data_IF_056013762818
#
_entry.id   IF_056013762818
#
_cell.length_a   1.000
_cell.length_b   1.000
_cell.length_c   1.000
_cell.angle_alpha   90.00
_cell.angle_beta   90.00
_cell.angle_gamma   90.00
#
_symmetry.space_group_name_H-M   'P 1'
#
loop_
_entity.id
_entity.type
_entity.pdbx_description
1 polymer ?
#
# COMPACT_ATOMS: atom_id res chain seq x y z
N UNK A 1 -47.28 64.48 1.72
CA UNK A 1 -47.68 63.11 2.16
C UNK A 1 -46.61 61.77 1.46
N UNK A 2 -45.92 61.19 2.28
CA UNK A 2 -45.28 59.59 1.61
C UNK A 2 -45.16 58.78 2.50
N UNK A 3 -45.74 57.75 2.22
CA UNK A 3 -45.71 56.92 3.58
C UNK A 3 -44.38 56.00 2.87
N UNK A 4 -43.30 55.89 4.09
CA UNK A 4 -42.07 54.98 4.45
C UNK A 4 -42.48 53.63 3.81
N UNK A 5 -42.51 52.82 2.92
CA UNK A 5 -42.18 51.87 3.30
C UNK A 5 -41.26 50.53 3.44
N UNK A 6 -41.39 50.04 4.64
CA UNK A 6 -40.35 49.44 5.94
C UNK A 6 -40.03 48.41 5.32
N UNK A 7 -39.21 48.15 4.42
CA UNK A 7 -38.76 46.44 3.64
C UNK A 7 -37.93 46.12 5.07
N UNK A 8 -38.26 45.10 5.82
CA UNK A 8 -37.78 44.06 6.64
C UNK A 8 -37.33 42.84 5.70
N UNK A 9 -35.94 43.13 5.48
CA UNK A 9 -35.13 41.92 4.92
C UNK A 9 -35.21 40.99 5.98
N UNK A 10 -36.08 39.53 5.61
CA UNK A 10 -35.77 38.47 6.63
C UNK A 10 -34.75 37.53 5.79
N UNK A 11 -33.17 37.49 6.62
CA UNK A 11 -32.42 36.74 6.45
C UNK A 11 -32.65 35.66 6.94
N UNK A 12 -33.01 35.10 5.94
CA UNK A 12 -33.14 33.40 5.56
C UNK A 12 -31.47 32.34 5.64
N UNK A 13 -31.24 32.54 6.98
CA UNK A 13 -30.41 31.70 7.07
C UNK A 13 -30.67 29.79 6.88
N UNK A 14 -30.28 29.69 5.81
CA UNK A 14 -29.95 28.46 5.64
C UNK A 14 -29.01 27.49 6.27
N UNK A 15 -29.99 27.03 7.59
CA UNK A 15 -28.71 25.96 8.71
C UNK A 15 -28.79 24.92 7.45
N UNK A 16 -27.77 24.55 6.54
CA UNK A 16 -27.51 23.49 6.08
C UNK A 16 -27.39 22.54 7.57
N UNK A 17 -28.34 21.83 7.80
CA UNK A 17 -28.59 20.62 8.41
C UNK A 17 -27.91 19.38 7.82
N UNK A 18 -26.79 19.09 8.56
CA UNK A 18 -25.61 18.43 7.84
C UNK A 18 -26.77 17.23 8.59
N UNK A 19 -26.96 15.89 7.72
CA UNK A 19 -27.67 15.51 8.46
C UNK A 19 -27.15 13.94 8.75
N UNK A 20 -26.61 14.29 9.77
CA UNK A 20 -25.77 12.69 10.42
C UNK A 20 -26.31 11.78 9.93
N UNK A 21 -26.10 10.40 9.48
CA UNK A 21 -26.82 9.56 8.99
C UNK A 21 -27.10 8.68 10.23
N UNK A 22 -28.23 8.27 10.69
CA UNK A 22 -28.97 7.50 11.64
C UNK A 22 -27.75 5.66 11.53
N UNK A 23 -27.58 5.26 12.35
CA UNK A 23 -26.90 4.54 12.25
C UNK A 23 -28.17 2.94 12.18
N UNK A 24 -27.95 2.36 11.17
CA UNK A 24 -28.76 0.73 10.78
C UNK A 24 -28.34 0.04 11.65
N UNK A 25 -29.80 -0.26 12.18
CA UNK A 25 -30.09 -1.44 13.25
C UNK A 25 -29.54 -3.16 12.44
N UNK A 26 -29.12 -4.01 13.01
CA UNK A 26 -29.01 -5.10 12.20
C UNK A 26 -28.83 -6.12 13.07
N UNK A 27 -29.82 -7.69 12.81
CA UNK A 27 -29.86 -8.70 13.58
C UNK A 27 -28.73 -9.63 12.30
N UNK A 28 -27.44 -10.24 12.68
CA UNK A 28 -26.63 -11.40 12.20
C UNK A 28 -26.31 -12.11 12.95
N UNK A 29 -26.12 -13.33 11.88
CA UNK A 29 -25.32 -14.71 12.74
C UNK A 29 -23.89 -14.54 12.06
N UNK A 30 -22.99 -14.72 13.19
CA UNK A 30 -21.13 -15.29 12.16
C UNK A 30 -21.54 -16.86 13.33
N UNK A 31 -20.24 -17.11 12.11
CA UNK A 31 -20.33 -18.82 12.78
C UNK A 31 -18.20 -18.95 12.28
N UNK A 32 -17.77 -19.74 13.27
CA UNK A 32 -16.54 -20.56 13.14
C UNK A 32 -16.48 -21.69 13.47
N UNK A 33 -15.31 -22.53 12.96
CA UNK A 33 -14.72 -23.74 13.24
C UNK A 33 -14.66 -24.02 14.86
N UNK A 34 -15.03 -25.18 14.97
CA UNK A 34 -14.02 -25.19 16.33
C UNK A 34 -12.69 -25.68 16.32
N UNK A 35 -11.79 -25.50 16.52
CA UNK A 35 -10.33 -26.28 15.67
C UNK A 35 -9.65 -26.71 17.27
N UNK A 36 -9.91 -27.95 17.21
CA UNK A 36 -8.99 -28.68 18.72
C UNK A 36 -9.81 -28.22 19.99
N UNK A 37 -10.73 -27.87 20.11
CA UNK A 37 -11.97 -28.24 21.43
C UNK A 37 -11.87 -26.84 21.87
N UNK A 38 -10.97 -26.00 21.26
CA UNK A 38 -11.02 -24.58 21.42
C UNK A 38 -12.31 -23.75 21.49
N UNK A 39 -13.24 -23.90 22.11
CA UNK A 39 -14.45 -23.14 22.42
C UNK A 39 -14.23 -21.67 22.48
N UNK A 40 -13.46 -21.02 23.11
CA UNK A 40 -12.72 -20.09 23.24
C UNK A 40 -12.62 -19.26 21.82
N UNK A 41 -11.53 -19.48 21.41
CA UNK A 41 -11.30 -18.90 20.08
C UNK A 41 -12.39 -19.19 18.82
N UNK A 42 -12.90 -20.17 19.06
CA UNK A 42 -14.25 -20.36 18.28
C UNK A 42 -15.16 -19.29 18.08
N UNK A 43 -16.13 -18.87 19.53
CA UNK A 43 -16.82 -18.02 19.69
C UNK A 43 -16.18 -16.26 19.45
N UNK A 44 -14.64 -16.05 19.63
CA UNK A 44 -14.42 -14.75 18.89
C UNK A 44 -14.13 -14.74 17.85
N UNK A 45 -14.05 -15.81 16.71
CA UNK A 45 -13.57 -16.05 15.73
C UNK A 45 -15.25 -15.50 15.37
N UNK A 46 -16.28 -16.47 15.47
CA UNK A 46 -17.56 -16.30 15.20
C UNK A 46 -18.08 -14.66 15.55
N UNK A 47 -17.81 -14.34 16.58
CA UNK A 47 -18.07 -12.45 17.11
C UNK A 47 -17.69 -12.00 15.94
N UNK A 48 -16.37 -12.44 15.67
CA UNK A 48 -15.87 -11.01 14.52
C UNK A 48 -16.30 -11.36 12.96
N UNK A 49 -16.63 -12.94 12.39
CA UNK A 49 -17.65 -12.91 11.55
C UNK A 49 -18.93 -12.06 11.49
N UNK A 50 -19.47 -12.38 12.84
CA UNK A 50 -20.95 -11.01 13.26
C UNK A 50 -20.93 -9.87 12.52
N UNK A 51 -20.19 -9.47 13.64
CA UNK A 51 -19.68 -8.08 12.73
C UNK A 51 -18.99 -7.91 11.63
N UNK A 52 -18.83 -8.41 10.24
CA UNK A 52 -18.34 -8.39 9.33
C UNK A 52 -19.97 -8.49 8.66
N UNK A 53 -20.49 -9.86 8.76
CA UNK A 53 -22.10 -9.56 8.22
C UNK A 53 -22.90 -8.60 9.00
N UNK A 54 -22.73 -8.02 9.84
CA UNK A 54 -23.41 -6.72 10.15
C UNK A 54 -23.22 -5.92 9.48
N UNK A 55 -21.93 -5.44 9.38
CA UNK A 55 -21.38 -4.31 8.59
C UNK A 55 -21.74 -4.57 6.50
N UNK A 56 -21.68 -5.78 6.30
CA UNK A 56 -22.42 -5.81 5.03
C UNK A 56 -24.07 -5.78 4.81
N UNK A 57 -24.42 -6.48 5.95
CA UNK A 57 -25.96 -6.43 6.05
C UNK A 57 -26.66 -4.53 6.04
N UNK A 58 -26.27 -3.89 6.72
CA UNK A 58 -26.11 -2.31 6.69
C UNK A 58 -25.89 -1.89 5.71
N UNK A 59 -25.37 -2.00 4.67
CA UNK A 59 -24.97 -1.98 3.34
C UNK A 59 -24.27 -0.51 3.62
N UNK A 60 -23.47 -0.42 4.31
CA UNK A 60 -22.00 0.08 4.50
C UNK A 60 -21.41 -0.09 2.93
N UNK A 61 -21.38 1.63 2.50
CA UNK A 61 -21.20 1.49 0.90
C UNK A 61 -20.03 1.46 0.87
N UNK A 62 -19.13 0.21 0.81
CA UNK A 62 -17.56 -0.25 0.63
C UNK A 62 -17.53 -0.12 -0.57
N UNK A 63 -18.38 0.44 -1.38
CA UNK A 63 -18.65 0.25 -2.91
C UNK A 63 -17.70 1.55 -3.53
N UNK A 64 -17.34 2.23 -3.22
CA UNK A 64 -16.56 3.83 -3.16
C UNK A 64 -15.22 3.08 -3.45
N UNK A 65 -14.44 2.18 -2.00
CA UNK A 65 -13.08 1.73 -1.49
C UNK A 65 -13.08 0.17 -2.61
N UNK A 66 -14.36 -0.34 -2.77
CA UNK A 66 -13.91 -1.64 -3.25
C UNK A 66 -13.70 -1.72 -5.35
N UNK A 67 -13.64 -0.30 -5.57
CA UNK A 67 -13.29 0.28 -6.85
C UNK A 67 -11.95 0.31 -7.32
N UNK A 68 -11.25 0.77 -5.63
CA UNK A 68 -9.80 0.90 -5.25
C UNK A 68 -8.85 -0.34 -4.66
N UNK A 69 -9.61 -0.72 -3.86
CA UNK A 69 -8.95 -2.09 -3.13
C UNK A 69 -9.93 -3.05 -3.37
N UNK A 70 -8.84 -4.27 -3.67
CA UNK A 70 -9.35 -5.71 -3.75
C UNK A 70 -10.04 -6.25 -2.31
N UNK A 71 -11.30 -6.40 -2.70
CA UNK A 71 -11.98 -6.99 -1.57
C UNK A 71 -11.51 -7.42 -0.54
N UNK A 72 -10.30 -8.58 -0.21
CA UNK A 72 -9.40 -9.20 0.67
C UNK A 72 -8.94 -7.99 1.35
N UNK A 73 -8.35 -6.95 0.73
CA UNK A 73 -8.12 -5.50 1.88
C UNK A 73 -8.93 -5.16 2.35
N UNK A 74 -10.36 -4.51 1.99
CA UNK A 74 -11.35 -4.21 2.68
C UNK A 74 -11.49 -5.62 3.56
N UNK A 75 -12.07 -6.82 3.31
CA UNK A 75 -12.18 -7.85 4.46
C UNK A 75 -11.33 -7.27 5.80
N UNK A 76 -10.25 -7.38 5.53
CA UNK A 76 -8.70 -7.38 6.81
C UNK A 76 -9.38 -5.86 7.05
N UNK A 77 -9.01 -5.16 6.79
CA UNK A 77 -9.76 -3.68 7.31
C UNK A 77 -11.04 -3.27 7.81
N UNK A 78 -12.25 -3.90 7.31
CA UNK A 78 -13.11 -4.42 7.89
C UNK A 78 -13.09 -4.76 9.03
N UNK A 79 -12.36 -5.95 9.24
CA UNK A 79 -12.18 -6.81 10.56
C UNK A 79 -11.46 -6.12 11.62
N UNK A 80 -10.56 -5.12 10.82
CA UNK A 80 -9.72 -4.44 12.40
C UNK A 80 -10.17 -3.35 12.62
N UNK A 81 -11.32 -2.62 12.03
CA UNK A 81 -12.06 -1.76 12.56
C UNK A 81 -13.57 -1.32 12.82
N UNK A 82 -14.07 -2.59 12.50
CA UNK A 82 -15.15 -3.13 13.28
C UNK A 82 -16.03 -2.22 14.14
N UNK A 83 -15.27 -2.13 15.36
CA UNK A 83 -15.32 -1.41 16.34
C UNK A 83 -15.57 0.46 15.95
N UNK A 84 -15.09 1.12 15.05
CA UNK A 84 -15.11 1.96 14.58
C UNK A 84 -16.76 2.23 13.84
N UNK A 85 -17.10 1.28 13.13
CA UNK A 85 -18.45 1.38 12.60
C UNK A 85 -19.87 0.70 13.52
N UNK A 86 -19.57 -0.33 14.20
CA UNK A 86 -20.44 -0.29 15.16
C UNK A 86 -20.30 -0.15 16.59
N UNK A 87 -21.21 0.81 16.52
CA UNK A 87 -21.41 1.55 17.76
C UNK A 87 -21.65 0.72 19.05
N UNK A 88 -22.68 -0.45 18.75
CA UNK A 88 -23.32 -1.12 19.90
C UNK A 88 -23.68 -1.92 19.76
N UNK A 89 -23.59 -2.84 20.27
CA UNK A 89 -24.11 -4.53 19.77
C UNK A 89 -24.34 -5.31 21.05
N UNK A 90 -25.07 -6.10 20.81
CA UNK A 90 -25.59 -7.05 22.07
C UNK A 90 -25.87 -8.57 21.62
N UNK A 91 -25.05 -9.50 22.31
CA UNK A 91 -25.55 -11.12 22.05
C UNK A 91 -27.13 -11.30 22.15
N UNK A 92 -27.61 -11.67 21.34
CA UNK A 92 -29.14 -12.06 21.12
C UNK A 92 -28.89 -13.95 21.53
N UNK A 93 -27.86 -14.51 21.13
CA UNK A 93 -27.88 -16.52 21.05
C UNK A 93 -26.30 -17.17 20.77
N UNK A 94 -26.23 -17.61 21.38
CA UNK A 94 -24.68 -18.47 21.10
C UNK A 94 -24.38 -19.60 21.47
N UNK A 95 -23.34 -20.61 20.66
CA UNK A 95 -23.70 -22.15 21.00
C UNK A 95 -22.95 -22.78 19.85
N UNK A 96 -22.88 -23.66 19.97
CA UNK A 96 -22.88 -24.71 19.12
C UNK A 96 -23.48 -25.21 18.07
N UNK A 97 -23.48 -25.30 16.58
CA UNK A 97 -25.30 -25.82 15.85
C UNK A 97 -24.66 -27.38 15.59
N UNK A 98 -25.69 -28.05 15.48
CA UNK A 98 -25.55 -29.35 14.98
C UNK A 98 -24.47 -29.71 13.89
N UNK A 99 -24.00 -29.01 12.88
CA UNK A 99 -22.81 -29.12 12.39
C UNK A 99 -21.61 -29.30 12.94
N UNK A 100 -21.70 -28.64 14.06
CA UNK A 100 -20.57 -28.44 14.93
C UNK A 100 -19.79 -27.24 14.81
N UNK A 101 -20.40 -26.29 14.38
CA UNK A 101 -19.77 -25.12 13.83
C UNK A 101 -20.17 -23.77 15.19
N UNK A 102 -19.25 -22.75 15.86
CA UNK A 102 -19.80 -22.29 16.75
C UNK A 102 -20.64 -21.23 15.97
N UNK A 103 -21.55 -20.99 16.31
CA UNK A 103 -22.27 -19.25 16.24
C UNK A 103 -22.58 -18.23 17.18
N UNK A 104 -22.46 -17.28 16.58
CA UNK A 104 -22.74 -15.81 17.76
C UNK A 104 -23.95 -15.69 16.53
N UNK A 105 -24.72 -14.71 17.48
CA UNK A 105 -25.67 -13.71 16.89
C UNK A 105 -25.86 -12.64 17.43
N UNK A 106 -25.87 -11.67 17.00
CA UNK A 106 -26.09 -10.51 17.41
C UNK A 106 -27.06 -9.35 16.73
N UNK A 107 -27.16 -8.38 17.44
CA UNK A 107 -27.79 -7.25 17.15
C UNK A 107 -27.28 -6.24 17.10
N UNK A 108 -26.71 -5.35 16.04
CA UNK A 108 -25.55 -3.83 15.84
C UNK A 108 -26.35 -2.98 15.49
N UNK A 109 -26.18 -1.70 15.80
CA UNK A 109 -26.06 -0.34 15.46
C UNK A 109 -25.05 -0.19 14.59
N UNK A 110 -24.96 -0.45 13.14
CA UNK A 110 -23.98 0.42 12.25
C UNK A 110 -24.10 1.53 11.92
N UNK A 111 -23.27 2.19 11.92
CA UNK A 111 -22.69 3.83 11.00
C UNK A 111 -22.35 3.57 9.48
N UNK A 112 -23.61 4.38 8.65
CA UNK A 112 -23.31 4.21 7.42
C UNK A 112 -22.41 4.65 6.69
N UNK A 113 -21.63 5.78 7.33
CA UNK A 113 -20.65 6.58 6.55
C UNK A 113 -19.92 6.46 5.93
N UNK A 114 -19.77 5.99 4.38
CA UNK A 114 -19.02 5.53 3.50
C UNK A 114 -17.65 6.04 3.92
N UNK A 115 -16.53 5.03 4.19
CA UNK A 115 -15.11 5.43 4.55
C UNK A 115 -14.41 6.46 2.79
N UNK A 116 -14.57 7.47 3.26
CA UNK A 116 -13.80 8.58 2.35
C UNK A 116 -12.81 8.32 1.82
N UNK A 117 -12.40 8.34 0.52
CA UNK A 117 -10.95 8.52 -0.45
C UNK A 117 -10.16 9.12 0.63
N UNK A 118 -10.32 10.30 1.32
CA UNK A 118 -9.58 11.60 2.48
C UNK A 118 -9.31 10.98 3.85
N UNK A 119 -9.95 9.67 4.00
CA UNK A 119 -9.92 8.97 5.39
C UNK A 119 -8.51 8.69 5.99
N UNK A 120 -8.18 9.56 6.16
CA UNK A 120 -6.68 9.08 6.25
C UNK A 120 -6.03 7.82 8.13
N UNK A 121 -6.96 8.38 8.68
CA UNK A 121 -7.37 6.74 9.93
C UNK A 121 -7.54 5.38 8.96
N UNK A 122 -8.57 5.15 8.49
CA UNK A 122 -8.54 4.18 7.72
C UNK A 122 -7.31 3.39 6.71
N UNK A 123 -6.44 4.41 6.02
CA UNK A 123 -5.18 4.62 5.03
C UNK A 123 -3.99 4.15 6.16
N UNK A 124 -4.23 4.53 7.13
CA UNK A 124 -2.96 4.14 8.04
C UNK A 124 -3.16 2.65 8.56
N UNK A 125 -4.57 2.28 8.80
CA UNK A 125 -5.00 0.78 9.06
C UNK A 125 -4.37 0.00 7.98
N UNK A 126 -4.67 0.73 6.98
CA UNK A 126 -4.71 -0.73 5.51
C UNK A 126 -3.17 -0.63 5.85
N UNK A 127 -2.40 0.22 5.74
CA UNK A 127 -0.90 0.60 5.87
C UNK A 127 -0.09 0.00 6.88
N UNK A 128 -0.83 -0.61 8.16
CA UNK A 128 -0.45 -1.08 9.29
C UNK A 128 -0.71 -2.74 8.95
N UNK A 129 -1.82 -3.43 8.37
CA UNK A 129 -2.06 -4.34 8.19
C UNK A 129 -1.68 -5.00 6.87
N UNK A 130 -0.90 -4.40 6.47
CA UNK A 130 -0.01 -4.53 5.18
C UNK A 130 1.51 -4.88 5.96
N UNK A 131 1.68 -4.64 7.29
CA UNK A 131 3.49 -5.13 7.65
C UNK A 131 4.21 -3.75 7.31
N UNK A 132 3.55 -2.17 7.48
CA UNK A 132 3.86 -0.85 7.70
C UNK A 132 5.46 -0.71 6.40
N UNK A 133 4.97 -0.90 5.22
CA UNK A 133 5.64 -0.71 4.38
C UNK A 133 6.74 0.21 4.15
N UNK A 134 8.68 -0.31 4.24
CA UNK A 134 9.38 1.04 4.44
C UNK A 134 9.67 1.43 2.81
N UNK A 135 10.15 2.94 2.92
CA UNK A 135 10.48 3.20 1.72
C UNK A 135 10.96 4.62 1.42
N UNK A 136 12.23 4.57 0.48
CA UNK A 136 13.12 5.32 0.17
C UNK A 136 12.73 5.84 -0.91
N UNK A 137 13.16 7.39 -0.83
CA UNK A 137 12.96 8.19 -1.93
C UNK A 137 14.62 8.96 -2.12
N UNK A 138 14.43 8.61 -3.52
CA UNK A 138 16.42 9.19 -3.73
C UNK A 138 15.71 10.25 -5.20
N UNK A 139 16.12 11.13 -5.35
CA UNK A 139 15.99 12.02 -6.65
C UNK A 139 17.14 13.46 -6.50
N UNK A 140 17.50 13.32 -8.12
CA UNK A 140 18.19 14.27 -8.35
C UNK A 140 17.76 15.69 -8.65
N UNK A 141 17.88 16.44 -7.52
CA UNK A 141 16.64 17.86 -8.04
C UNK A 141 18.09 18.50 -8.32
N UNK A 142 17.44 19.86 -9.21
CA UNK A 142 18.25 21.27 -10.18
C UNK A 142 17.39 22.12 -9.88
N UNK A 143 17.26 23.38 -9.02
CA UNK A 143 16.52 24.23 -8.93
C UNK A 143 17.00 25.49 -9.21
N UNK A 144 16.62 25.89 -10.68
CA UNK A 144 17.54 27.25 -11.31
C UNK A 144 19.06 26.89 -11.54
N UNK A 145 18.92 26.02 -12.45
CA UNK A 145 20.47 25.48 -12.68
C UNK A 145 21.59 25.11 -11.58
N UNK A 146 21.22 25.65 -10.13
CA UNK A 146 21.85 24.98 -8.63
C UNK A 146 21.09 23.13 -8.15
N UNK A 147 22.16 22.60 -8.31
CA UNK A 147 21.66 21.62 -6.74
C UNK A 147 21.41 21.88 -5.57
N UNK A 148 20.37 22.14 -4.69
CA UNK A 148 20.23 22.34 -3.39
C UNK A 148 20.59 21.02 -2.57
N UNK A 149 20.88 21.66 -1.34
CA UNK A 149 21.65 20.68 -0.23
C UNK A 149 21.06 19.76 -0.19
N UNK A 150 19.83 20.01 0.28
CA UNK A 150 18.81 19.05 0.30
C UNK A 150 17.52 18.89 -0.62
N UNK A 151 17.03 18.24 -1.45
CA UNK A 151 15.74 18.47 -1.95
C UNK A 151 14.70 18.41 -1.55
N UNK A 152 14.18 19.44 -2.17
CA UNK A 152 12.39 19.91 -1.77
C UNK A 152 11.67 18.45 -2.33
N UNK A 153 11.50 17.88 -3.16
CA UNK A 153 10.86 17.26 -3.66
C UNK A 153 10.75 15.95 -2.99
N UNK A 154 12.16 15.21 -2.44
CA UNK A 154 12.55 13.91 -1.01
C UNK A 154 11.56 14.65 0.10
N UNK A 155 11.37 15.89 0.77
CA UNK A 155 11.50 16.21 1.97
C UNK A 155 10.12 16.00 1.65
N UNK A 156 9.41 16.43 0.52
CA UNK A 156 7.91 16.37 0.33
C UNK A 156 7.47 15.12 0.24
N UNK A 157 7.22 14.33 -0.80
CA UNK A 157 7.61 12.71 -0.59
C UNK A 157 7.31 12.65 0.38
N UNK A 158 8.54 12.17 1.51
CA UNK A 158 8.68 11.82 2.46
C UNK A 158 7.44 12.48 3.77
N UNK A 159 7.14 13.29 3.92
CA UNK A 159 6.66 14.24 4.74
C UNK A 159 5.17 13.78 4.65
N UNK A 160 4.66 13.64 3.27
CA UNK A 160 3.54 13.66 3.01
C UNK A 160 2.83 11.91 3.44
N UNK A 161 4.37 10.98 2.67
CA UNK A 161 3.68 9.47 3.32
C UNK A 161 3.95 9.13 4.39
N UNK A 162 4.94 9.54 5.15
CA UNK A 162 5.30 9.57 6.70
C UNK A 162 3.67 10.05 7.34
N UNK A 163 3.19 11.07 7.12
CA UNK A 163 1.83 11.55 7.12
C UNK A 163 0.73 10.52 7.00
N UNK A 164 0.28 9.82 6.05
CA UNK A 164 -0.40 8.51 5.99
C UNK A 164 0.05 7.18 6.58
N UNK A 165 1.44 7.09 7.62
CA UNK A 165 1.72 6.06 8.41
C UNK A 165 2.69 5.26 7.50
N UNK A 166 3.29 5.47 6.30
CA UNK A 166 4.30 5.15 5.75
C UNK A 166 5.67 4.61 6.49
N UNK A 167 6.71 4.02 6.42
CA UNK A 167 7.88 3.98 7.28
C UNK A 167 8.83 4.45 6.18
N UNK A 168 9.75 5.80 6.54
CA UNK A 168 10.73 6.09 5.87
C UNK A 168 12.07 5.69 6.40
N UNK A 169 13.34 5.18 5.54
CA UNK A 169 14.67 4.52 5.87
C UNK A 169 14.79 6.03 6.58
N UNK A 170 15.93 5.18 7.71
CA UNK A 170 16.86 6.50 8.10
C UNK A 170 17.59 7.36 7.11
N UNK A 171 17.53 8.70 7.41
CA UNK A 171 18.13 9.53 7.06
C UNK A 171 20.14 9.53 6.53
N UNK A 172 20.48 8.49 7.77
CA UNK A 172 21.81 8.53 7.78
C UNK A 172 21.84 7.20 6.95
N UNK A 173 21.48 6.45 6.88
CA UNK A 173 21.59 5.01 5.79
C UNK A 173 21.74 5.17 4.99
N UNK A 174 20.40 6.30 4.51
CA UNK A 174 20.56 6.81 3.22
C UNK A 174 21.35 7.35 2.45
N UNK A 175 22.45 8.25 3.38
CA UNK A 175 23.78 8.73 2.79
C UNK A 175 24.39 7.94 2.83
N UNK A 176 24.87 6.63 3.03
CA UNK A 176 25.29 5.76 2.38
C UNK A 176 25.66 4.93 1.36
N UNK A 177 24.40 5.21 0.82
CA UNK A 177 24.26 4.95 -0.40
C UNK A 177 23.99 5.94 -2.12
N UNK A 178 23.84 7.01 -1.52
CA UNK A 178 23.49 8.21 -2.14
C UNK A 178 24.28 8.68 -3.31
N UNK A 179 25.76 8.69 -2.81
CA UNK A 179 26.53 8.73 -3.87
C UNK A 179 27.43 7.43 -4.45
N UNK A 180 26.36 6.47 -4.40
CA UNK A 180 26.79 4.57 -5.40
C UNK A 180 26.16 5.32 -6.18
N UNK A 181 27.26 4.71 -7.39
CA UNK A 181 26.87 3.86 -9.18
C UNK A 181 25.28 3.75 -9.08
N UNK A 182 24.75 2.70 -8.31
CA UNK A 182 23.46 2.45 -8.24
C UNK A 182 22.43 3.18 -7.80
N UNK A 183 22.81 4.26 -6.62
CA UNK A 183 21.83 5.42 -6.52
C UNK A 183 22.13 6.46 -7.93
N UNK A 184 22.92 6.77 -8.63
CA UNK A 184 23.00 7.38 -10.11
C UNK A 184 21.88 6.84 -10.77
N UNK A 185 21.85 5.85 -11.36
CA UNK A 185 21.45 4.65 -12.22
C UNK A 185 19.99 4.80 -11.71
N UNK A 186 19.56 4.25 -10.66
CA UNK A 186 18.23 4.26 -10.23
C UNK A 186 17.04 5.42 -9.92
N UNK A 187 18.28 7.01 -9.78
CA UNK A 187 17.58 8.39 -10.10
C UNK A 187 17.78 8.56 -11.65
N UNK A 188 18.10 7.65 -12.66
CA UNK A 188 18.02 8.42 -14.46
C UNK A 188 17.12 6.87 -14.99
N UNK A 189 16.49 6.14 -14.12
CA UNK A 189 15.36 5.07 -14.05
C UNK A 189 15.77 3.27 -14.53
N UNK A 190 16.87 3.53 -13.70
CA UNK A 190 17.22 2.00 -13.96
C UNK A 190 16.90 1.02 -12.57
N UNK A 191 15.68 0.75 -13.15
CA UNK A 191 15.02 -0.35 -12.28
C UNK A 191 15.71 -1.29 -11.54
N UNK A 192 16.43 -2.17 -12.06
CA UNK A 192 17.68 -3.10 -11.75
C UNK A 192 18.66 -2.23 -10.40
N UNK A 193 19.03 -1.30 -10.95
CA UNK A 193 20.05 -0.34 -10.01
C UNK A 193 19.13 0.24 -8.60
N UNK A 194 17.60 0.43 -8.42
CA UNK A 194 16.57 1.05 -7.59
C UNK A 194 16.60 -0.53 -6.65
N UNK A 195 16.28 -1.56 -7.48
CA UNK A 195 16.15 -2.88 -7.25
C UNK A 195 17.58 -3.19 -5.63
N UNK A 196 18.25 -3.43 -6.09
CA UNK A 196 19.31 -3.51 -5.41
C UNK A 196 19.72 -2.98 -4.38
N UNK A 197 19.44 -1.06 -4.68
CA UNK A 197 19.59 -0.30 -3.65
C UNK A 197 18.48 -0.69 -2.03
N UNK A 198 17.47 -0.92 -2.64
CA UNK A 198 16.17 -1.08 -1.97
C UNK A 198 16.37 -2.53 -1.11
N UNK A 199 16.58 -3.70 -1.82
CA UNK A 199 17.28 -4.82 -0.97
C UNK A 199 18.16 -4.47 -0.26
N UNK A 200 19.04 -3.47 -0.38
CA UNK A 200 20.36 -3.38 0.81
C UNK A 200 19.86 -2.89 1.80
N UNK A 201 19.20 -1.58 1.39
CA UNK A 201 18.22 -0.73 2.59
C UNK A 201 16.89 -1.49 3.35
N UNK A 202 16.95 -2.33 3.06
CA UNK A 202 15.87 -3.19 3.57
C UNK A 202 14.38 -2.45 3.39
N UNK A 203 13.79 -1.74 2.34
CA UNK A 203 13.16 -0.93 1.84
C UNK A 203 12.29 -2.08 0.46
N UNK A 204 10.76 -2.13 1.45
CA UNK A 204 9.85 -2.20 0.12
C UNK A 204 9.57 -1.39 -1.06
N UNK A 205 9.97 -0.42 -0.99
CA UNK A 205 9.09 0.45 -2.28
C UNK A 205 10.60 1.44 -1.75
N UNK A 206 11.36 1.98 -3.44
CA UNK A 206 11.75 3.03 -3.73
C UNK A 206 11.60 3.61 -4.62
N UNK A 207 11.24 4.81 -4.57
CA UNK A 207 10.55 5.82 -5.49
C UNK A 207 12.01 6.86 -5.69
N UNK A 208 12.24 6.74 -7.10
CA UNK A 208 13.41 7.33 -7.51
C UNK A 208 12.90 8.34 -8.49
N UNK A 209 13.94 9.07 -9.25
CA UNK A 209 13.92 10.11 -10.33
C UNK A 209 14.59 11.38 -9.93
N UNK A 210 14.21 12.32 -10.95
CA UNK A 210 14.99 13.79 -11.06
C UNK A 210 13.16 14.75 -10.96
N UNK A 211 14.08 16.18 -10.84
CA UNK A 211 13.42 17.22 -11.14
C UNK A 211 14.28 18.30 -11.02
N UNK A 212 13.72 19.36 -12.31
CA UNK A 212 14.92 20.14 -12.43
C UNK A 212 13.36 21.48 -12.86
N UNK A 213 14.42 22.65 -12.71
CA UNK A 213 12.85 23.88 -12.66
C UNK A 213 13.58 24.97 -13.54
N UNK A 214 12.85 25.75 -14.54
CA UNK A 214 13.09 26.38 -15.73
C UNK A 214 12.43 27.87 -15.27
N UNK A 215 12.85 28.91 -15.55
CA UNK A 215 12.48 30.42 -15.35
C UNK A 215 11.33 30.40 -16.49
N UNK A 216 10.47 31.17 -15.63
CA UNK A 216 9.46 31.16 -16.67
C UNK A 216 9.44 32.76 -17.47
N UNK A 217 9.65 33.00 -18.14
CA UNK A 217 9.14 34.71 -18.86
C UNK A 217 7.77 35.77 -17.69
N UNK A 218 8.17 36.61 -17.39
CA UNK A 218 7.39 37.79 -16.76
C UNK A 218 5.73 37.60 -17.44
N UNK A 219 5.08 37.42 -17.01
CA UNK A 219 3.67 37.42 -17.69
C UNK A 219 2.77 38.96 -17.51
N UNK A 220 1.86 39.09 -18.06
CA UNK A 220 1.26 40.20 -18.09
C UNK A 220 0.58 40.30 -16.28
N UNK A 221 0.50 39.58 -15.93
CA UNK A 221 -0.13 39.43 -14.13
C UNK A 221 1.17 40.02 -13.10
N UNK A 222 2.45 39.75 -13.31
CA UNK A 222 3.61 40.05 -12.87
C UNK A 222 4.60 41.81 -13.54
N UNK A 223 3.60 42.06 -14.50
CA UNK A 223 4.54 42.97 -14.85
C UNK A 223 3.80 44.46 -13.61
N UNK A 224 5.49 44.93 -13.60
CA UNK A 224 5.47 46.27 -12.81
C UNK A 224 4.84 45.56 -10.97
N UNK A 225 5.45 43.82 -11.16
CA UNK A 225 6.03 43.88 -9.21
C UNK A 225 7.37 42.99 -9.62
N UNK A 226 7.84 42.65 -8.67
CA UNK A 226 8.75 41.86 -7.84
C UNK A 226 8.63 40.50 -7.80
N UNK A 227 7.50 40.07 -8.59
CA UNK A 227 7.27 39.13 -8.94
C UNK A 227 7.69 37.94 -10.17
N UNK A 228 8.00 36.82 -9.88
CA UNK A 228 8.47 35.90 -10.97
C UNK A 228 8.21 34.15 -10.63
N UNK A 229 8.02 33.22 -11.70
CA UNK A 229 7.58 32.87 -11.96
C UNK A 229 8.67 31.18 -12.40
N UNK A 230 8.44 30.28 -12.11
CA UNK A 230 9.43 29.20 -12.64
C UNK A 230 8.36 27.79 -12.84
N UNK A 231 8.65 27.04 -13.74
CA UNK A 231 8.27 25.65 -13.63
C UNK A 231 8.79 24.46 -13.33
N UNK A 232 8.46 23.74 -12.58
CA UNK A 232 9.27 22.34 -12.56
C UNK A 232 9.09 21.49 -13.45
N UNK A 233 9.66 20.27 -13.41
CA UNK A 233 9.65 19.44 -14.98
C UNK A 233 10.21 18.02 -13.50
N UNK A 234 9.22 17.22 -13.37
CA UNK A 234 9.77 15.94 -12.77
C UNK A 234 9.28 14.69 -13.52
N UNK A 235 10.02 13.97 -13.03
CA UNK A 235 10.04 12.09 -13.67
C UNK A 235 10.66 11.82 -11.86
N UNK A 236 9.23 10.65 -11.75
CA UNK A 236 9.86 9.75 -10.67
C UNK A 236 8.95 8.61 -11.04
N UNK A 237 9.58 7.22 -10.45
CA UNK A 237 8.95 5.93 -10.48
C UNK A 237 9.28 5.19 -9.11
N UNK A 238 7.77 4.61 -8.80
CA UNK A 238 7.53 4.26 -7.72
C UNK A 238 7.91 2.45 -7.71
N UNK A 239 9.28 1.79 -7.43
CA UNK A 239 9.81 0.58 -8.22
C UNK A 239 9.11 -0.33 -6.36
N UNK A 240 8.72 -1.64 -6.78
CA UNK A 240 8.78 -2.85 -5.81
C UNK A 240 10.06 -3.21 -5.44
N UNK A 241 10.84 -3.36 -4.55
CA UNK A 241 12.19 -3.71 -4.13
C UNK A 241 12.30 -4.92 -4.55
N UNK A 242 11.86 -5.35 -4.63
CA UNK A 242 11.66 -7.41 -4.27
C UNK A 242 11.42 -7.78 -5.61
N UNK A 243 10.52 -7.25 -6.50
CA UNK A 243 10.32 -8.09 -7.81
C UNK A 243 10.85 -7.18 -9.03
N UNK A 244 10.96 -5.47 -8.66
CA UNK A 244 11.45 -4.61 -9.69
C UNK A 244 10.81 -4.22 -10.37
N UNK A 245 9.21 -5.05 -10.13
CA UNK A 245 8.05 -4.24 -11.00
C UNK A 245 7.84 -2.68 -10.51
N UNK A 246 7.56 -1.95 -11.86
CA UNK A 246 7.31 -0.30 -11.42
C UNK A 246 5.68 -0.02 -11.07
N UNK A 247 5.90 0.05 -10.07
CA UNK A 247 4.51 0.24 -9.19
C UNK A 247 3.44 1.57 -9.98
N UNK A 248 4.08 2.90 -10.11
CA UNK A 248 3.72 4.04 -10.83
C UNK A 248 4.44 4.85 -11.33
N UNK A 249 4.50 5.78 -12.33
CA UNK A 249 5.68 6.14 -12.85
C UNK A 249 5.10 7.75 -13.07
N UNK A 250 5.19 8.41 -12.33
CA UNK A 250 4.36 10.44 -12.22
C UNK A 250 5.34 10.72 -12.41
N UNK A 251 4.61 12.46 -13.59
CA UNK A 251 5.44 13.19 -14.19
C UNK A 251 4.91 14.30 -14.30
N UNK A 252 4.44 15.34 -12.85
CA UNK A 252 3.65 16.16 -13.16
C UNK A 252 4.66 17.01 -13.46
N UNK A 253 3.95 18.03 -13.95
CA UNK A 253 4.53 19.88 -14.65
C UNK A 253 3.88 21.18 -13.44
N UNK A 254 4.04 21.44 -12.38
CA UNK A 254 3.86 22.93 -11.48
C UNK A 254 4.68 24.34 -11.62
N UNK A 255 3.62 24.76 -12.00
CA UNK A 255 4.79 26.30 -12.17
C UNK A 255 4.30 26.80 -10.29
N UNK A 256 5.36 27.62 -10.16
CA UNK A 256 5.44 28.25 -8.86
C UNK A 256 5.92 29.95 -8.96
N UNK A 257 5.02 30.90 -8.13
CA UNK A 257 5.75 31.87 -8.33
C UNK A 257 6.58 32.24 -6.61
N UNK A 258 7.13 33.71 -7.25
CA UNK A 258 8.16 33.96 -5.89
C UNK A 258 8.83 35.15 -5.99
N UNK A 259 9.55 35.94 -5.21
CA UNK A 259 10.41 37.33 -5.36
C UNK A 259 11.78 36.70 -5.93
N UNK A 260 12.51 35.27 -6.15
CA UNK A 260 13.80 34.51 -6.77
C UNK A 260 12.91 33.65 -8.16
N UNK A 261 13.41 33.39 -8.52
CA UNK A 261 13.39 32.20 -9.67
C UNK A 261 13.44 31.35 -8.72
N UNK A 262 14.47 31.06 -7.64
CA UNK A 262 14.59 29.72 -6.91
C UNK A 262 13.60 29.62 -5.99
N UNK A 263 13.31 30.92 -5.43
CA UNK A 263 11.71 30.65 -4.17
C UNK A 263 10.69 29.86 -5.53
N UNK A 264 10.10 30.91 -6.40
CA UNK A 264 9.11 30.34 -7.20
C UNK A 264 9.29 28.85 -8.01
N UNK A 265 10.52 28.37 -8.17
CA UNK A 265 11.36 26.95 -8.42
C UNK A 265 10.86 26.13 -7.17
N UNK A 266 11.62 26.27 -6.26
CA UNK A 266 11.04 25.41 -4.74
C UNK A 266 9.36 25.36 -4.60
N UNK A 267 9.08 26.25 -4.31
CA UNK A 267 7.27 26.36 -4.82
C UNK A 267 6.45 25.61 -5.64
N UNK A 268 7.31 25.21 -6.93
CA UNK A 268 6.85 24.35 -8.11
C UNK A 268 7.20 22.97 -7.84
N UNK A 269 8.15 22.85 -7.31
CA UNK A 269 9.33 21.56 -6.89
C UNK A 269 7.55 20.63 -5.79
N UNK A 270 7.40 21.56 -4.95
CA UNK A 270 6.65 20.93 -3.73
C UNK A 270 5.29 20.84 -4.50
N UNK A 271 5.05 21.46 -4.90
CA UNK A 271 3.43 21.33 -5.64
C UNK A 271 3.94 19.89 -6.53
N UNK A 272 5.12 19.58 -7.27
CA UNK A 272 4.60 18.45 -8.29
C UNK A 272 4.79 17.25 -6.75
N UNK A 273 5.59 17.64 -5.99
CA UNK A 273 6.05 16.30 -4.43
C UNK A 273 4.45 16.26 -4.09
N UNK A 274 3.71 16.93 -3.91
CA UNK A 274 2.44 16.91 -3.12
C UNK A 274 1.36 16.21 -4.27
N UNK A 275 1.29 15.71 -5.43
CA UNK A 275 0.57 15.62 -6.27
C UNK A 275 0.88 14.17 -6.79
N UNK A 276 2.26 13.89 -6.81
CA UNK A 276 2.56 12.51 -6.96
C UNK A 276 2.37 11.81 -5.62
N UNK A 277 2.65 12.25 -4.24
CA UNK A 277 2.49 11.70 -3.04
C UNK A 277 0.72 11.32 -2.72
N UNK A 278 -0.38 12.23 -3.03
CA UNK A 278 -1.53 12.33 -3.30
C UNK A 278 -1.47 10.51 -4.37
N UNK A 279 -1.31 10.25 -5.35
CA UNK A 279 -1.42 9.25 -6.66
C UNK A 279 -0.53 7.74 -5.62
N UNK A 280 0.80 8.28 -5.35
CA UNK A 280 2.03 7.22 -4.72
C UNK A 280 0.96 6.54 -3.01
N UNK A 281 0.46 7.52 -2.38
CA UNK A 281 -0.34 6.95 -1.01
C UNK A 281 -1.67 5.88 -1.44
N UNK A 282 -1.98 6.15 -2.82
CA UNK A 282 -3.21 4.94 -2.69
C UNK A 282 -2.51 3.63 -3.73
N UNK A 283 -1.52 3.87 -5.12
CA UNK A 283 -1.17 3.05 -5.76
C UNK A 283 -0.66 1.60 -5.05
N UNK A 284 0.47 2.41 -3.78
CA UNK A 284 1.63 1.79 -3.04
C UNK A 284 0.45 0.46 -2.57
N UNK A 285 -0.57 1.00 -1.47
CA UNK A 285 -1.84 -0.55 -1.10
C UNK A 285 -2.17 -1.35 -2.15
N UNK A 286 -2.48 -0.82 -3.26
CA UNK A 286 -3.43 -1.65 -4.23
C UNK A 286 -2.17 -2.43 -4.96
N UNK A 287 -0.95 -2.11 -5.18
CA UNK A 287 -0.06 -3.16 -6.09
C UNK A 287 0.81 -3.86 -4.74
N UNK A 288 0.90 -3.41 -3.44
CA UNK A 288 1.46 -3.94 -2.62
C UNK A 288 0.14 -5.46 -1.53
N UNK A 289 -0.75 -4.71 -1.36
CA UNK A 289 -1.94 -5.18 -0.53
C UNK A 289 -2.93 -6.09 -1.30
N UNK A 290 -3.20 -6.08 -2.16
CA UNK A 290 -4.54 -5.92 -3.18
C UNK A 290 -4.78 -7.17 -3.75
N UNK A 291 -4.01 -7.86 -3.67
CA UNK A 291 -4.04 -9.49 -4.07
C UNK A 291 -4.70 -10.38 -3.41
N UNK A 292 -6.11 -11.25 -2.52
CA UNK A 292 -5.93 -12.71 -2.52
C UNK A 292 -4.84 -13.81 -2.84
N UNK A 293 -4.06 -13.35 -4.10
CA UNK A 293 -3.13 -13.96 -4.40
C UNK A 293 -1.73 -12.72 -4.61
N UNK A 294 -0.52 -13.05 -3.25
CA UNK A 294 0.51 -12.67 -3.54
C UNK A 294 1.06 -13.21 -4.54
N UNK A 295 2.22 -12.74 -4.77
CA UNK A 295 3.14 -12.93 -6.09
C UNK A 295 4.47 -13.45 -5.15
N UNK A 296 4.86 -14.23 -4.85
CA UNK A 296 6.47 -14.98 -4.02
C UNK A 296 7.27 -14.95 -5.31
N UNK A 297 8.49 -14.26 -5.27
CA UNK A 297 9.49 -14.35 -5.99
C UNK A 297 9.85 -15.72 -5.26
N UNK A 298 10.44 -17.21 -5.87
CA UNK A 298 11.33 -17.94 -5.26
C UNK A 298 12.64 -18.05 -6.15
N UNK A 299 13.61 -17.99 -5.84
CA UNK A 299 15.19 -18.41 -6.19
C UNK A 299 15.51 -19.92 -5.73
N UNK A 300 15.68 -20.89 -6.24
CA UNK A 300 16.43 -21.82 -5.72
C UNK A 300 17.99 -22.14 -6.71
N UNK A 301 18.96 -21.99 -5.83
CA UNK A 301 20.27 -22.55 -6.03
C UNK A 301 20.55 -23.82 -5.88
N UNK A 302 21.56 -23.88 -6.73
CA UNK A 302 22.21 -25.15 -7.20
C UNK A 302 21.05 -25.96 -7.57
N UNK A 303 20.02 -26.12 -8.44
CA UNK A 303 19.14 -26.85 -8.26
C UNK A 303 19.91 -27.47 -9.74
N UNK A 304 19.34 -28.95 -10.31
CA UNK A 304 19.38 -29.47 -11.19
C UNK A 304 18.29 -29.54 -12.20
N UNK A 305 18.57 -29.50 -13.70
CA UNK A 305 17.38 -29.60 -15.02
C UNK A 305 16.33 -30.43 -14.09
N UNK A 306 16.96 -32.05 -14.14
CA UNK A 306 15.62 -32.42 -13.72
C UNK A 306 14.81 -32.52 -12.69
N UNK A 307 15.52 -31.70 -11.57
CA UNK A 307 14.59 -31.52 -10.32
C UNK A 307 13.96 -29.66 -10.69
N UNK A 308 13.74 -29.43 -11.56
CA UNK A 308 13.16 -27.97 -11.85
C UNK A 308 12.07 -28.32 -12.35
N UNK A 309 11.59 -29.32 -13.26
CA UNK A 309 10.15 -29.99 -13.66
C UNK A 309 9.63 -30.24 -12.18
N UNK A 310 10.52 -31.55 -11.63
CA UNK A 310 9.43 -32.48 -10.60
C UNK A 310 9.60 -30.78 -9.63
N UNK A 311 9.96 -29.97 -9.30
CA UNK A 311 9.81 -28.64 -8.49
C UNK A 311 8.78 -28.07 -8.61
N UNK A 312 8.85 -27.79 -10.12
CA UNK A 312 7.44 -27.18 -10.64
C UNK A 312 6.09 -27.64 -10.18
N UNK A 313 6.32 -29.11 -10.24
CA UNK A 313 4.79 -29.91 -10.25
C UNK A 313 4.49 -30.03 -8.68
N UNK A 314 5.65 -30.37 -8.11
CA UNK A 314 5.20 -29.77 -6.37
C UNK A 314 4.82 -28.05 -6.07
N UNK A 315 5.44 -27.66 -6.46
CA UNK A 315 4.86 -26.01 -6.16
C UNK A 315 3.26 -26.00 -6.86
N UNK A 316 3.19 -26.70 -7.92
CA UNK A 316 1.86 -26.25 -8.73
C UNK A 316 0.40 -27.53 -7.99
N UNK A 317 0.78 -28.20 -6.78
CA UNK A 317 0.44 -28.92 -5.68
C UNK A 317 -0.05 -28.57 -4.40
N UNK A 318 0.70 -27.79 -4.43
CA UNK A 318 0.67 -26.68 -3.27
C UNK A 318 -0.81 -26.25 -2.81
N UNK A 319 -1.36 -26.65 -1.59
CA UNK A 319 -3.12 -25.85 -1.18
C UNK A 319 -2.90 -24.58 -1.48
N UNK A 320 -1.48 -23.87 -0.99
CA UNK A 320 -1.99 -22.50 -0.95
C UNK A 320 -2.01 -21.70 -2.40
N UNK A 321 -0.84 -22.40 -3.38
CA UNK A 321 -0.54 -21.96 -4.40
C UNK A 321 -1.46 -21.95 -5.34
N UNK A 322 -2.03 -21.44 -6.10
CA UNK A 322 -3.15 -20.96 -7.22
C UNK A 322 -2.37 -21.21 -8.65
N UNK A 323 -1.07 -20.27 -8.68
CA UNK A 323 -0.38 -20.48 -9.97
C UNK A 323 1.44 -20.40 -9.33
N UNK A 324 1.94 -21.02 -10.46
CA UNK A 324 3.35 -21.58 -10.79
C UNK A 324 4.19 -20.48 -12.17
N UNK A 325 4.37 -19.29 -12.18
CA UNK A 325 4.98 -19.28 -13.80
C UNK A 325 6.50 -19.74 -13.51
N UNK A 326 7.15 -20.23 -14.05
CA UNK A 326 8.72 -20.94 -14.14
C UNK A 326 9.11 -19.58 -14.88
N UNK A 327 10.30 -19.20 -14.88
CA UNK A 327 11.01 -17.94 -15.59
C UNK A 327 12.33 -18.18 -15.94
N UNK A 328 12.76 -19.42 -15.81
CA UNK A 328 13.65 -20.41 -16.32
C UNK A 328 14.29 -20.93 -15.47
N UNK A 329 15.54 -21.82 -16.32
CA UNK A 329 16.29 -22.43 -15.68
C UNK A 329 17.91 -22.59 -16.65
N UNK A 330 18.59 -21.60 -15.39
CA UNK A 330 20.23 -21.79 -16.26
C UNK A 330 20.88 -22.45 -15.43
N UNK A 331 22.28 -23.26 -15.99
CA UNK A 331 23.21 -23.92 -15.52
C UNK A 331 24.02 -22.77 -14.35
N UNK A 332 24.55 -22.92 -13.26
CA UNK A 332 25.09 -22.32 -11.93
C UNK A 332 24.53 -21.40 -11.98
N UNK A 333 22.79 -21.16 -12.60
CA UNK A 333 22.54 -19.98 -11.78
C UNK A 333 21.41 -20.53 -11.07
N UNK A 334 20.40 -19.54 -10.13
CA UNK A 334 19.38 -19.87 -9.60
C UNK A 334 17.96 -19.87 -10.30
N UNK A 335 17.50 -21.06 -10.19
CA UNK A 335 16.39 -20.85 -10.68
C UNK A 335 15.26 -20.03 -10.25
N UNK A 336 14.53 -19.55 -11.30
CA UNK A 336 13.38 -18.60 -10.60
C UNK A 336 12.06 -18.42 -10.99
N UNK A 337 11.17 -18.68 -10.04
CA UNK A 337 9.97 -19.11 -10.27
C UNK A 337 8.98 -17.67 -9.63
N UNK A 338 8.04 -17.19 -10.00
CA UNK A 338 6.96 -16.23 -9.44
C UNK A 338 5.53 -17.35 -9.05
N UNK A 339 5.47 -17.57 -7.91
CA UNK A 339 4.29 -18.30 -7.39
C UNK A 339 3.48 -17.06 -6.71
N UNK A 340 2.05 -17.56 -7.76
CA UNK A 340 1.17 -16.30 -7.08
C UNK A 340 0.10 -17.70 -5.43
N UNK A 341 0.19 -17.27 -4.69
CA UNK A 341 -0.50 -17.96 -3.39
C UNK A 341 -1.39 -17.05 -2.80
N UNK A 342 -2.10 -17.78 -1.92
CA UNK A 342 -3.48 -17.11 -0.79
C UNK A 342 -2.77 -17.04 0.14
N UNK A 343 -1.37 -17.94 0.56
CA UNK A 343 -0.88 -17.99 1.88
C UNK A 343 0.27 -16.65 1.97
N UNK A 344 0.68 -16.85 2.90
CA UNK A 344 1.83 -15.81 3.11
C UNK A 344 3.34 -16.37 2.74
N UNK A 345 4.33 -15.20 2.57
CA UNK A 345 5.70 -16.17 2.65
C UNK A 345 6.30 -16.96 3.96
N UNK A 346 5.82 -16.76 5.05
CA UNK A 346 6.39 -18.00 5.86
C UNK A 346 5.49 -18.94 5.77
N UNK A 347 4.64 -18.91 5.60
CA UNK A 347 4.07 -20.58 5.09
C UNK A 347 4.38 -21.57 3.97
N UNK A 348 4.81 -20.75 3.22
CA UNK A 348 5.10 -21.56 1.49
C UNK A 348 7.09 -21.59 2.16
N UNK A 349 7.65 -21.15 2.72
CA UNK A 349 8.92 -21.47 3.45
C UNK A 349 8.84 -22.71 4.34
N UNK A 350 7.71 -22.48 4.78
CA UNK A 350 7.82 -23.72 6.02
C UNK A 350 7.59 -24.95 4.96
N UNK A 351 6.45 -24.68 4.10
CA UNK A 351 6.43 -25.75 2.87
C UNK A 351 7.75 -26.22 2.07
N UNK A 352 8.51 -25.23 1.50
CA UNK A 352 10.07 -25.46 0.75
C UNK A 352 10.99 -25.85 1.82
N UNK A 353 10.52 -25.89 3.26
CA UNK A 353 11.66 -27.23 4.21
C UNK A 353 11.32 -28.29 4.18
N UNK A 354 10.15 -29.01 3.69
CA UNK A 354 9.80 -29.82 3.80
C UNK A 354 10.16 -31.04 2.86
N UNK A 355 10.21 -29.92 1.23
CA UNK A 355 11.10 -30.76 0.07
C UNK A 355 12.57 -30.66 0.65
N UNK A 356 13.44 -30.35 1.55
CA UNK A 356 14.41 -30.58 1.23
C UNK A 356 15.16 -29.37 0.47
N UNK A 357 13.96 -27.97 0.59
CA UNK A 357 14.82 -27.25 0.05
C UNK A 357 15.83 -25.88 1.57
N UNK A 358 16.66 -25.35 1.90
CA UNK A 358 17.23 -25.00 3.05
C UNK A 358 16.79 -23.73 2.58
N UNK A 359 16.56 -23.02 3.33
CA UNK A 359 15.91 -21.59 3.19
C UNK A 359 17.20 -20.54 3.57
N UNK A 360 17.86 -19.81 2.88
CA UNK A 360 18.81 -18.88 2.87
C UNK A 360 18.54 -17.37 3.24
N UNK A 361 17.15 -16.61 2.85
CA UNK A 361 16.46 -15.87 3.30
C UNK A 361 14.91 -15.82 2.82
N UNK A 362 14.20 -15.43 3.68
CA UNK A 362 12.85 -14.61 3.08
C UNK A 362 12.76 -13.51 3.64
N UNK A 363 11.36 -12.78 2.67
CA UNK A 363 10.94 -11.78 3.16
C UNK A 363 9.09 -12.01 2.57
N UNK A 364 8.80 -11.00 2.82
CA UNK A 364 6.86 -10.86 2.60
C UNK A 364 6.73 -11.50 0.99
N UNK A 365 7.62 -10.86 -0.12
CA UNK A 365 7.24 -11.58 -1.31
C UNK A 365 8.51 -12.22 -2.24
N UNK A 366 9.39 -12.52 -1.38
CA UNK A 366 10.93 -13.53 -2.29
C UNK A 366 11.18 -14.46 -0.89
N UNK A 367 11.56 -15.58 -1.48
CA UNK A 367 12.36 -16.46 -0.79
C UNK A 367 13.32 -16.79 -1.63
N UNK A 368 14.39 -17.48 -0.77
CA UNK A 368 15.31 -18.04 -1.52
C UNK A 368 16.17 -19.11 -0.74
N UNK A 369 16.24 -19.98 -1.65
CA UNK A 369 16.28 -21.05 -1.55
C UNK A 369 17.73 -21.95 -2.13
N UNK A 370 18.80 -23.08 -1.25
CA UNK A 370 19.37 -23.96 -1.84
C UNK A 370 19.04 -25.27 -1.44
N UNK A 371 18.96 -26.18 -2.63
CA UNK A 371 18.83 -27.86 -2.61
C UNK A 371 19.73 -28.34 -2.10
N UNK A 372 19.39 -28.88 -0.79
CA UNK A 372 20.43 -30.01 0.31
C UNK A 372 20.83 -30.98 -0.15
N UNK A 373 21.88 -31.67 -0.04
CA UNK A 373 22.49 -32.84 -0.50
C UNK A 373 21.76 -33.98 -0.46
N UNK A 374 20.61 -33.94 1.08
CA UNK A 374 20.10 -35.06 0.95
C UNK A 374 18.96 -35.65 0.18
N UNK A 375 18.78 -36.40 -0.61
CA UNK A 375 18.26 -36.99 -1.89
C UNK A 375 16.59 -36.43 -1.92
N UNK A 376 16.13 -36.05 -2.89
CA UNK A 376 14.78 -35.49 -2.89
C UNK A 376 13.62 -36.53 -3.11
N UNK A 377 14.12 -38.49 -3.39
CA UNK A 377 13.41 -39.26 -3.74
C UNK A 377 14.12 -40.28 -3.44
N UNK A 378 13.83 -40.67 -1.92
CA UNK A 378 13.86 -42.25 -1.63
C UNK A 378 12.83 -42.83 -0.68
N UNK A 379 12.13 -43.52 -2.41
CA UNK A 379 10.65 -43.76 -1.69
C UNK A 379 10.88 -44.42 -3.50
#
# INVERSE_FOLDING_TARGET
LYPLLFMCLMNFCFLAYVRADEPTTVTVDGISAIIGEDRARARDEALRDAYRMALEKADVNISAYTEMVDLVVIKDVVQANVEGYVKSWQIDGEGVRDDGLYFVTITAKVVTEAIKKDDKEALKLIINIMGNPRFIVLVDETNIEEEPPFSTLEATLTESLTDYGYHSIDPAQKKIIEETENARRAKRGDTTAAQKLAMRMQADVIIAGKVYTEKLPKNEYFEGTNWVSSKAYSTVQAVIAETGEILDVASPQKPGAGLTYRDAGTKAIKQCGQSMADDLIWNIPLHIGASEEKTIQLLVNNLAYSDYSKLTGELKNMRSVTHVFPRGWEKDQPAVYDIKTTGNAEDLAARLETLSLEIIRFNMNKIEVKKTKKGWWSW
#
